data_IF_156364348952
#
_entry.id   IF_156364348952
#
_cell.length_a   1.000
_cell.length_b   1.000
_cell.length_c   1.000
_cell.angle_alpha   90.00
_cell.angle_beta   90.00
_cell.angle_gamma   90.00
#
_symmetry.space_group_name_H-M   'P 1'
#
loop_
_entity.id
_entity.type
_entity.pdbx_description
1 polymer ?
#
# COMPACT_ATOMS: atom_id res chain seq x y z
N UNK A 1 1.40 -21.55 -10.50
CA UNK A 1 1.46 -20.39 -9.23
C UNK A 1 2.79 -19.95 -10.24
N UNK A 2 2.38 -18.39 -10.59
CA UNK A 2 3.19 -17.47 -10.72
C UNK A 2 4.30 -16.95 -10.01
N UNK A 3 3.94 -16.44 -8.54
CA UNK A 3 4.52 -16.40 -7.26
C UNK A 3 4.89 -16.90 -6.65
N UNK A 4 5.88 -17.77 -5.82
CA UNK A 4 6.56 -18.79 -5.12
C UNK A 4 6.76 -17.81 -3.93
N UNK A 5 5.79 -18.29 -2.85
CA UNK A 5 6.30 -17.65 -1.19
C UNK A 5 8.25 -18.03 -1.05
N UNK A 6 8.66 -17.14 -0.12
CA UNK A 6 9.92 -17.28 0.05
C UNK A 6 10.10 -18.38 1.24
N UNK A 7 11.05 -19.35 1.70
CA UNK A 7 11.02 -20.36 2.19
C UNK A 7 11.28 -19.86 3.32
N UNK A 8 11.89 -18.34 3.64
CA UNK A 8 12.32 -17.47 4.99
C UNK A 8 11.10 -16.89 5.66
N UNK A 9 9.79 -16.98 4.99
CA UNK A 9 8.64 -16.34 5.42
C UNK A 9 8.12 -16.89 6.93
N UNK A 10 7.75 -16.42 7.27
CA UNK A 10 7.86 -14.45 7.91
C UNK A 10 9.47 -14.34 7.57
N UNK A 11 9.00 -13.06 7.05
CA UNK A 11 10.91 -12.54 6.97
C UNK A 11 11.10 -10.99 7.90
N UNK A 12 10.01 -10.66 8.66
CA UNK A 12 9.90 -9.94 9.49
C UNK A 12 8.49 -10.31 10.67
N UNK A 13 8.52 -10.65 11.65
CA UNK A 13 7.49 -10.51 12.40
C UNK A 13 7.84 -9.69 13.99
N UNK A 14 6.92 -9.72 14.85
CA UNK A 14 7.02 -9.02 15.92
C UNK A 14 8.00 -9.54 16.94
N UNK A 15 8.25 -8.53 17.70
CA UNK A 15 9.73 -8.43 19.01
C UNK A 15 8.84 -8.09 20.18
N UNK A 16 8.42 -9.15 20.61
CA UNK A 16 7.93 -9.02 21.93
C UNK A 16 8.75 -8.44 23.21
N UNK A 17 10.19 -8.43 22.80
CA UNK A 17 10.95 -7.46 23.53
C UNK A 17 11.60 -6.13 23.67
N UNK A 18 10.26 -5.41 22.59
CA UNK A 18 9.91 -4.23 21.74
C UNK A 18 8.73 -3.04 22.49
N UNK A 19 8.58 -2.42 23.11
CA UNK A 19 7.26 -2.07 23.72
C UNK A 19 6.30 -1.79 22.13
N UNK A 20 6.83 -0.99 21.26
CA UNK A 20 6.23 -0.46 20.37
C UNK A 20 5.89 -1.42 18.99
N UNK A 21 6.76 -2.69 19.24
CA UNK A 21 6.64 -3.39 18.05
C UNK A 21 6.47 -4.65 18.32
N UNK A 22 5.66 -4.71 20.16
CA UNK A 22 5.68 -6.31 20.45
C UNK A 22 4.50 -6.94 20.28
N UNK A 23 3.31 -6.36 19.86
CA UNK A 23 2.27 -7.10 18.94
C UNK A 23 1.96 -7.60 17.76
N UNK A 24 2.27 -6.65 16.42
CA UNK A 24 1.99 -6.96 15.32
C UNK A 24 3.17 -6.20 14.17
N UNK A 25 4.04 -6.69 13.30
CA UNK A 25 4.50 -6.11 12.50
C UNK A 25 3.98 -6.31 11.03
N UNK A 26 3.45 -5.36 9.80
CA UNK A 26 2.49 -5.58 9.09
C UNK A 26 3.31 -4.85 8.09
N UNK A 27 2.61 -4.92 6.78
CA UNK A 27 2.51 -4.14 5.79
C UNK A 27 3.77 -3.21 5.70
N UNK A 28 5.06 -3.94 4.96
CA UNK A 28 6.13 -3.50 4.64
C UNK A 28 6.80 -3.15 3.59
N UNK A 29 6.84 -1.62 3.03
CA UNK A 29 6.73 -0.52 1.80
C UNK A 29 8.63 -1.26 1.75
N UNK A 30 8.78 -0.91 0.74
CA UNK A 30 10.56 -1.43 0.51
C UNK A 30 10.54 0.45 -0.79
N UNK A 31 12.25 0.29 -0.25
CA UNK A 31 12.93 1.59 -1.21
C UNK A 31 14.45 0.97 -1.51
N UNK A 32 15.01 1.11 -2.71
CA UNK A 32 16.37 1.48 -2.59
C UNK A 32 17.22 2.51 -2.43
N UNK A 33 17.97 2.84 -1.05
CA UNK A 33 19.15 3.86 -0.94
C UNK A 33 19.55 3.86 -2.03
N UNK A 34 20.45 5.37 -2.01
CA UNK A 34 21.40 5.43 -2.72
C UNK A 34 22.63 4.79 -2.65
N UNK A 35 23.14 3.93 -1.84
CA UNK A 35 23.70 3.06 -1.03
C UNK A 35 23.59 2.09 -2.12
N UNK A 36 22.59 1.57 -2.22
CA UNK A 36 22.24 0.61 -2.84
C UNK A 36 21.46 0.02 -1.52
N UNK A 37 21.46 -0.23 -0.01
CA UNK A 37 20.52 -0.80 1.18
C UNK A 37 19.26 -0.65 0.50
N UNK A 38 18.43 -1.90 0.88
CA UNK A 38 17.11 -1.83 0.82
C UNK A 38 16.18 -1.46 2.19
N UNK A 39 15.82 -0.13 2.11
CA UNK A 39 14.85 -0.11 3.40
C UNK A 39 13.72 -0.54 3.82
N UNK A 40 13.32 -1.28 4.21
CA UNK A 40 11.87 -1.27 4.37
C UNK A 40 11.37 -0.45 5.67
N UNK A 41 10.04 0.14 5.24
CA UNK A 41 9.11 0.74 6.21
C UNK A 41 7.42 -0.04 6.66
N UNK A 42 7.93 -0.12 7.52
CA UNK A 42 6.36 -1.28 8.18
C UNK A 42 5.86 -0.53 9.17
N UNK A 43 4.54 -0.81 9.24
CA UNK A 43 3.60 -0.63 10.15
C UNK A 43 3.79 -1.73 11.99
N UNK A 44 3.89 -1.16 13.07
CA UNK A 44 4.02 -1.85 13.93
C UNK A 44 3.27 -1.28 15.28
N UNK A 45 2.74 -2.61 15.99
CA UNK A 45 1.66 -2.07 16.78
C UNK A 45 2.56 -2.87 18.30
N UNK A 46 1.75 -1.87 19.77
CA UNK A 46 2.54 -1.95 20.72
C UNK A 46 1.58 -3.69 21.10
N UNK A 47 1.66 -4.10 22.55
CA UNK A 47 1.41 -5.31 22.54
C UNK A 47 0.06 -5.02 23.49
N UNK A 48 -0.24 -4.32 22.93
CA UNK A 48 -2.07 -3.71 23.36
C UNK A 48 -2.63 -4.70 22.41
N UNK A 49 -3.52 -5.74 22.37
CA UNK A 49 -4.68 -5.73 21.82
C UNK A 49 -5.66 -5.10 21.12
N UNK A 50 -6.20 -4.89 19.87
CA UNK A 50 -7.23 -3.82 19.49
C UNK A 50 -8.74 -3.91 20.06
N UNK A 51 -9.29 -3.13 20.76
CA UNK A 51 -10.66 -3.38 21.13
C UNK A 51 -10.15 -3.66 22.70
N UNK A 52 -9.48 -3.69 23.17
CA UNK A 52 -9.12 -4.33 24.91
C UNK A 52 -8.75 -3.35 25.65
N UNK A 53 -8.87 -3.29 27.01
CA UNK A 53 -8.50 -1.83 27.89
C UNK A 53 -6.86 -1.90 28.28
N UNK A 54 -6.65 -0.95 27.42
CA UNK A 54 -5.56 0.12 27.06
C UNK A 54 -5.41 0.65 26.06
N UNK A 55 -4.33 1.79 25.80
CA UNK A 55 -4.16 2.44 24.74
C UNK A 55 -3.17 1.52 23.57
N UNK A 56 -4.02 0.82 22.83
CA UNK A 56 -3.49 0.76 21.21
C UNK A 56 -2.69 1.56 20.57
N UNK A 57 -1.54 1.49 20.19
CA UNK A 57 -0.91 2.24 19.13
C UNK A 57 -0.28 1.96 18.42
N UNK A 58 -0.05 2.31 17.07
CA UNK A 58 0.19 1.94 15.85
C UNK A 58 1.31 3.04 15.44
N UNK A 59 2.33 2.56 14.86
CA UNK A 59 3.72 3.37 14.50
C UNK A 59 4.65 2.93 13.30
N UNK A 60 5.28 3.54 12.94
CA UNK A 60 6.39 3.25 11.79
C UNK A 60 7.42 3.08 11.59
N UNK A 61 7.89 1.62 11.82
CA UNK A 61 9.33 0.87 12.41
C UNK A 61 9.82 1.22 10.64
N UNK A 62 11.23 0.82 10.98
CA UNK A 62 12.18 0.96 9.84
C UNK A 62 13.50 -0.46 9.86
N UNK A 63 13.52 -1.00 8.89
CA UNK A 63 14.71 -2.19 8.85
C UNK A 63 15.37 -1.81 7.79
N UNK A 64 16.89 -2.35 7.56
CA UNK A 64 17.65 -2.35 6.21
C UNK A 64 18.25 -3.33 6.10
N UNK A 65 18.28 -3.69 4.43
CA UNK A 65 18.59 -5.13 4.13
C UNK A 65 19.62 -5.11 2.79
N UNK A 66 20.46 -5.67 2.50
CA UNK A 66 21.62 -5.86 1.62
C UNK A 66 20.60 -6.93 0.29
N UNK A 67 20.40 -7.87 0.75
CA UNK A 67 19.71 -9.15 0.30
C UNK A 67 18.32 -9.21 -0.19
N UNK A 68 17.72 -8.15 0.33
CA UNK A 68 16.16 -8.02 0.27
C UNK A 68 15.57 -9.09 0.99
N UNK A 69 16.01 -10.14 1.62
CA UNK A 69 15.21 -10.97 2.47
C UNK A 69 15.58 -10.97 4.15
N UNK A 70 16.86 -10.84 4.52
CA UNK A 70 17.03 -10.37 6.27
C UNK A 70 17.14 -8.97 6.06
N UNK A 71 16.44 -8.53 6.98
CA UNK A 71 16.13 -7.09 7.58
C UNK A 71 16.54 -6.95 8.73
N UNK A 72 17.60 -6.08 9.31
CA UNK A 72 17.38 -5.40 10.44
C UNK A 72 17.69 -4.44 10.59
N UNK A 73 16.26 -4.70 12.09
CA UNK A 73 15.38 -3.38 12.17
C UNK A 73 16.21 -1.96 13.30
N UNK A 74 15.67 -1.18 13.44
CA UNK A 74 15.78 -0.11 14.08
C UNK A 74 15.53 -0.62 15.51
N UNK A 75 16.34 0.19 16.05
CA UNK A 75 16.03 0.50 17.43
C UNK A 75 14.52 1.46 17.67
N UNK A 76 14.56 2.48 17.33
CA UNK A 76 13.19 3.22 17.27
C UNK A 76 12.22 3.70 16.13
N UNK A 77 11.00 3.75 16.57
CA UNK A 77 10.35 3.95 15.25
C UNK A 77 10.59 5.28 14.63
N UNK A 78 10.49 5.30 13.27
CA UNK A 78 10.18 5.71 12.34
C UNK A 78 9.35 6.85 12.53
N UNK A 79 8.71 6.54 12.57
CA UNK A 79 7.61 7.68 12.39
C UNK A 79 6.43 7.19 13.67
N UNK A 80 6.24 8.17 14.56
CA UNK A 80 5.57 7.26 16.08
C UNK A 80 3.94 8.72 15.78
N UNK A 81 3.06 8.60 16.55
CA UNK A 81 1.63 9.15 17.17
C UNK A 81 2.48 10.48 17.77
N UNK A 82 2.14 11.60 17.11
CA UNK A 82 2.83 12.95 17.78
C UNK A 82 1.68 14.42 17.03
N UNK A 83 0.58 14.26 16.73
CA UNK A 83 -0.35 15.01 16.33
C UNK A 83 -1.68 14.32 16.72
N UNK A 84 -2.79 15.67 16.68
CA UNK A 84 -3.71 14.92 16.98
C UNK A 84 -4.51 14.30 16.20
N UNK A 85 -3.99 14.59 14.62
CA UNK A 85 -4.63 13.66 14.03
C UNK A 85 -4.61 11.86 13.60
N UNK A 86 -3.44 11.55 14.66
CA UNK A 86 -2.80 10.45 14.83
C UNK A 86 -3.55 9.51 16.24
N UNK A 87 -4.11 10.39 17.45
CA UNK A 87 -4.20 10.05 18.58
C UNK A 87 -5.13 9.07 18.67
N UNK A 88 -5.14 7.67 19.40
CA UNK A 88 -5.91 6.85 19.62
C UNK A 88 -5.76 5.43 18.69
N UNK A 89 -5.08 5.88 17.51
CA UNK A 89 -4.72 4.51 16.73
C UNK A 89 -3.28 4.48 16.03
N UNK A 90 -3.19 5.51 15.42
CA UNK A 90 -1.83 6.34 15.54
C UNK A 90 -1.19 5.75 13.91
N UNK A 91 -0.01 5.56 13.61
CA UNK A 91 0.52 5.77 12.04
C UNK A 91 0.67 4.26 11.25
N UNK A 92 -0.07 4.07 10.02
CA UNK A 92 -0.45 2.76 9.52
C UNK A 92 -0.16 2.80 7.85
N UNK A 93 0.51 1.68 8.08
CA UNK A 93 1.33 1.41 6.38
C UNK A 93 1.37 2.47 5.05
N UNK A 94 2.96 2.26 5.82
CA UNK A 94 3.23 3.40 5.42
C UNK A 94 3.73 3.29 3.69
N UNK A 95 3.54 4.05 2.66
CA UNK A 95 3.75 3.82 1.43
C UNK A 95 5.54 4.86 1.03
N UNK A 96 6.55 4.14 0.74
CA UNK A 96 7.49 5.52 0.55
C UNK A 96 8.34 5.93 -1.05
N UNK A 97 8.39 6.99 -1.28
CA UNK A 97 8.77 7.18 -3.02
C UNK A 97 10.03 8.33 -2.57
N UNK A 98 10.97 8.06 -3.55
CA UNK A 98 12.42 8.97 -3.01
C UNK A 98 12.37 9.70 -4.37
N UNK A 99 12.19 11.11 -4.71
CA UNK A 99 11.87 12.50 -5.11
C UNK A 99 12.64 13.40 -5.46
N UNK A 100 13.31 13.93 -6.08
CA UNK A 100 14.20 15.16 -5.71
C UNK A 100 14.88 15.52 -4.75
N UNK A 101 15.53 14.08 -4.27
CA UNK A 101 16.95 14.44 -2.77
C UNK A 101 16.03 13.85 -1.72
N UNK A 102 15.06 13.92 -1.91
CA UNK A 102 13.35 13.62 -0.52
C UNK A 102 12.81 12.43 -0.57
N UNK A 103 12.47 11.59 0.67
CA UNK A 103 11.68 10.43 0.80
C UNK A 103 10.07 11.28 0.67
N UNK A 104 9.40 10.88 0.28
CA UNK A 104 7.49 10.68 0.77
C UNK A 104 7.27 9.87 1.17
N UNK A 105 6.68 10.31 2.49
CA UNK A 105 6.18 8.78 3.40
C UNK A 105 4.37 9.13 3.39
N UNK A 106 3.84 8.70 2.71
CA UNK A 106 2.22 8.58 2.99
C UNK A 106 1.90 7.54 4.05
N UNK A 107 1.28 7.84 4.99
CA UNK A 107 0.33 6.61 5.72
C UNK A 107 -0.52 7.11 5.99
N UNK A 108 -1.59 6.34 6.72
CA UNK A 108 -3.09 6.17 7.14
C UNK A 108 -2.76 6.58 8.89
N UNK A 109 -3.10 7.67 8.84
CA UNK A 109 -3.69 8.48 10.07
C UNK A 109 -4.64 8.15 10.58
N UNK A 110 -4.72 7.36 11.92
CA UNK A 110 -5.87 6.68 12.50
C UNK A 110 -6.47 7.46 13.81
N UNK A 111 -7.18 8.00 14.18
CA UNK A 111 -7.60 9.08 14.95
C UNK A 111 -9.07 8.58 15.75
N UNK A 112 -9.55 8.48 17.29
CA UNK A 112 -10.43 8.16 18.05
C UNK A 112 -10.11 6.91 18.42
N UNK A 113 -11.23 6.23 18.86
CA UNK A 113 -11.43 4.72 19.47
C UNK A 113 -12.48 4.13 18.99
N UNK A 114 -12.91 2.97 19.06
CA UNK A 114 -14.38 2.56 18.61
C UNK A 114 -15.79 3.12 19.04
N UNK A 115 -16.66 3.60 18.86
CA UNK A 115 -16.97 3.39 17.51
C UNK A 115 -16.29 4.87 16.56
N UNK A 116 -15.72 5.77 17.11
CA UNK A 116 -15.69 7.07 16.42
C UNK A 116 -14.00 7.15 16.13
N UNK A 117 -13.68 6.40 14.62
CA UNK A 117 -12.61 6.18 14.15
C UNK A 117 -12.64 7.07 12.90
N UNK A 118 -11.16 8.07 12.68
CA UNK A 118 -11.44 8.61 11.25
C UNK A 118 -10.21 8.23 10.72
N UNK A 119 -10.00 7.72 9.63
CA UNK A 119 -8.48 7.09 8.79
C UNK A 119 -8.66 7.50 7.52
N UNK A 120 -7.80 8.27 7.25
CA UNK A 120 -7.28 9.92 6.33
C UNK A 120 -5.78 9.12 6.21
N UNK A 121 -5.67 10.00 4.83
CA UNK A 121 -3.99 9.93 4.49
C UNK A 121 -3.59 11.05 4.61
N UNK A 122 -1.95 11.03 5.80
CA UNK A 122 -1.11 11.69 5.83
C UNK A 122 0.09 11.20 5.78
N UNK A 123 0.41 12.19 5.47
CA UNK A 123 2.24 13.10 4.76
C UNK A 123 3.27 13.20 5.21
N UNK A 124 4.29 12.51 5.38
CA UNK A 124 5.90 12.91 6.20
C UNK A 124 6.48 12.56 4.85
N UNK A 125 8.10 13.57 5.35
CA UNK A 125 9.34 13.35 4.20
C UNK A 125 9.94 13.15 5.23
N UNK A 126 11.19 13.01 4.73
CA UNK A 126 12.63 12.49 5.46
C UNK A 126 13.82 12.82 3.95
N UNK A 127 14.94 13.68 4.14
CA UNK A 127 15.83 13.36 3.62
C UNK A 127 16.79 12.44 3.03
N UNK A 128 17.05 11.17 4.33
CA UNK A 128 17.80 10.53 4.93
C UNK A 128 16.94 9.38 5.77
N UNK A 129 15.46 9.52 5.77
CA UNK A 129 14.75 8.14 6.83
C UNK A 129 15.33 7.66 7.80
N UNK A 130 15.65 9.56 8.78
CA UNK A 130 16.29 9.62 10.11
C UNK A 130 15.24 10.69 10.25
N UNK A 131 15.74 12.02 10.16
CA UNK A 131 14.83 13.40 10.00
C UNK A 131 13.62 13.01 9.58
N UNK A 132 12.46 13.19 10.09
CA UNK A 132 11.00 12.91 9.59
C UNK A 132 10.18 14.82 9.64
N UNK A 133 9.67 14.94 9.14
CA UNK A 133 8.77 16.20 9.24
C UNK A 133 7.37 15.60 8.55
N UNK A 134 6.29 16.30 9.30
CA UNK A 134 4.56 15.62 9.11
C UNK A 134 4.44 16.63 8.75
N UNK A 135 3.36 16.27 7.57
CA UNK A 135 2.75 17.47 6.46
C UNK A 135 1.64 17.54 7.21
N UNK A 136 0.74 16.79 8.08
CA UNK A 136 -0.35 16.92 8.16
C UNK A 136 -1.31 15.68 7.21
N UNK A 137 -2.60 15.53 7.15
CA UNK A 137 -4.05 15.20 6.40
C UNK A 137 -3.33 15.63 5.28
N UNK A 138 -3.49 15.21 4.22
CA UNK A 138 -3.71 15.50 2.38
C UNK A 138 -4.49 14.98 2.09
N UNK A 139 -4.86 13.78 2.35
CA UNK A 139 -6.24 12.99 1.75
C UNK A 139 -7.42 14.12 2.06
N UNK A 140 -8.67 13.36 1.52
CA UNK A 140 -9.86 14.05 1.23
C UNK A 140 -10.59 14.05 2.15
N UNK A 141 -11.21 15.53 2.93
CA UNK A 141 -12.05 15.33 3.82
C UNK A 141 -13.38 14.66 3.59
N UNK A 142 -14.07 14.02 4.66
CA UNK A 142 -15.59 13.43 4.16
C UNK A 142 -15.52 12.15 4.55
N UNK A 143 -14.43 11.17 4.10
CA UNK A 143 -14.56 9.75 3.78
C UNK A 143 -13.44 9.20 4.04
N UNK A 144 -13.40 7.94 4.22
CA UNK A 144 -12.28 7.45 4.63
C UNK A 144 -11.25 6.72 3.22
N UNK A 145 -10.11 7.54 3.72
CA UNK A 145 -8.73 6.70 2.45
C UNK A 145 -7.91 6.90 3.45
N UNK A 146 -7.01 5.67 2.90
CA UNK A 146 -6.30 5.10 2.68
C UNK A 146 -5.07 4.91 1.63
N UNK A 147 -4.18 4.00 1.83
CA UNK A 147 -2.86 3.42 0.77
C UNK A 147 -3.08 4.55 0.07
N UNK A 148 -1.81 5.66 -0.09
CA UNK A 148 -2.26 6.45 -1.27
C UNK A 148 0.06 6.08 -1.58
N UNK A 149 0.44 6.71 -2.79
CA UNK A 149 1.45 6.63 -2.80
C UNK A 149 1.69 8.07 -3.69
N UNK A 150 3.19 8.55 -3.79
CA UNK A 150 3.11 9.30 -5.22
C UNK A 150 3.81 8.28 -6.30
N UNK A 151 4.04 8.38 -7.48
CA UNK A 151 4.02 8.10 -8.32
C UNK A 151 5.82 8.32 -8.88
N UNK A 152 6.96 7.02 -8.54
CA UNK A 152 7.98 7.17 -8.64
C UNK A 152 8.98 8.22 -9.90
N UNK A 153 8.41 8.65 -10.36
CA UNK A 153 8.79 9.97 -11.48
C UNK A 153 7.45 10.83 -11.97
N UNK A 154 8.07 12.31 -12.10
CA UNK A 154 7.41 13.57 -12.79
C UNK A 154 6.58 12.45 -14.03
N UNK A 155 5.14 12.91 -14.18
CA UNK A 155 4.79 12.34 -15.78
C UNK A 155 4.50 14.02 -16.21
N UNK A 156 5.25 14.00 -17.21
CA UNK A 156 4.76 15.14 -18.15
C UNK A 156 5.23 17.02 -17.18
N UNK A 157 6.17 16.57 -16.58
CA UNK A 157 6.71 17.95 -15.27
C UNK A 157 5.26 18.42 -14.01
N UNK A 158 4.81 17.31 -14.08
CA UNK A 158 4.01 17.35 -12.72
C UNK A 158 4.21 15.90 -12.26
N UNK A 159 3.59 16.29 -10.50
CA UNK A 159 3.28 14.57 -9.66
C UNK A 159 2.16 14.32 -9.56
N UNK A 160 2.04 12.97 -10.36
CA UNK A 160 1.12 12.01 -10.18
C UNK A 160 1.18 11.34 -8.62
N UNK A 161 -0.27 11.51 -8.06
CA UNK A 161 -0.20 10.72 -7.04
C UNK A 161 -1.64 9.75 -7.28
N UNK A 162 -1.53 8.51 -6.29
CA UNK A 162 -2.32 7.69 -6.67
C UNK A 162 -2.91 7.66 -4.71
N UNK A 163 -4.14 7.03 -5.07
CA UNK A 163 -5.22 6.97 -3.17
C UNK A 163 -6.37 5.99 -3.65
N UNK A 164 -6.04 5.30 -2.15
CA UNK A 164 -7.56 4.00 -2.28
C UNK A 164 -8.92 5.50 -1.39
N UNK A 165 -9.74 5.28 -2.16
CA UNK A 165 -10.83 6.36 -1.66
C UNK A 165 -12.04 5.24 -1.20
N UNK A 166 -13.23 5.82 -0.29
CA UNK A 166 -14.07 4.87 0.38
C UNK A 166 -13.37 3.91 0.65
N UNK A 167 -11.95 3.78 1.22
CA UNK A 167 -11.27 2.70 1.70
C UNK A 167 -12.38 1.42 3.03
N UNK A 168 -12.04 0.72 2.76
CA UNK A 168 -13.25 -0.27 3.56
C UNK A 168 -14.61 -0.40 3.23
N UNK A 169 -14.70 -0.27 2.35
CA UNK A 169 -16.29 0.23 1.83
C UNK A 169 -16.31 -1.11 -0.08
N UNK A 170 -17.47 -1.02 -0.14
CA UNK A 170 -17.87 -1.36 -1.30
C UNK A 170 -17.77 -0.11 -2.54
N UNK A 171 -17.67 0.98 -2.32
CA UNK A 171 -16.96 2.03 -3.29
C UNK A 171 -15.14 2.23 -3.38
N UNK A 172 -14.90 1.07 -2.38
CA UNK A 172 -12.96 1.73 -2.16
C UNK A 172 -12.59 1.40 -4.06
N UNK A 173 -11.93 2.65 -4.32
CA UNK A 173 -11.58 2.74 -5.49
C UNK A 173 -10.26 3.55 -5.73
N UNK A 174 -9.19 3.16 -6.30
CA UNK A 174 -8.26 3.67 -6.41
C UNK A 174 -8.36 5.10 -7.94
N UNK A 175 -8.08 6.03 -7.39
CA UNK A 175 -8.11 7.09 -8.15
C UNK A 175 -6.51 8.02 -7.98
N UNK A 176 -6.70 8.86 -9.44
CA UNK A 176 -5.53 9.64 -9.44
C UNK A 176 -5.77 11.17 -9.16
N UNK A 177 -4.76 12.10 -9.05
CA UNK A 177 -4.68 13.18 -9.02
C UNK A 177 -3.12 13.94 -9.61
N UNK A 178 -3.03 14.90 -9.98
CA UNK A 178 -1.74 15.57 -10.42
C UNK A 178 -1.99 17.08 -9.89
N UNK A 179 -0.48 17.02 -9.02
CA UNK A 179 0.22 18.16 -8.67
C UNK A 179 1.21 18.90 -9.52
N UNK A 180 0.97 19.95 -9.32
CA UNK A 180 2.23 20.93 -10.61
C UNK A 180 3.59 21.18 -9.80
N UNK A 181 3.65 21.00 -8.72
CA UNK A 181 4.94 21.21 -7.88
C UNK A 181 5.20 20.41 -6.45
N UNK A 182 6.37 20.28 -5.95
CA UNK A 182 6.21 19.47 -4.64
C UNK A 182 5.30 20.34 -3.32
N UNK A 183 5.65 21.08 -3.51
CA UNK A 183 5.27 22.27 -2.50
C UNK A 183 3.11 21.90 -2.59
N UNK A 184 2.67 21.68 -3.51
CA UNK A 184 1.31 21.78 -3.97
C UNK A 184 1.18 19.81 -3.43
N UNK A 185 1.80 18.95 -3.49
CA UNK A 185 1.91 17.93 -2.41
C UNK A 185 1.96 17.50 -1.39
N UNK A 186 3.06 18.45 -0.67
CA UNK A 186 3.07 18.76 1.08
C UNK A 186 1.49 19.61 1.51
N UNK A 187 1.51 20.08 0.67
CA UNK A 187 0.09 21.46 1.02
C UNK A 187 -0.94 21.07 -0.14
N UNK A 188 -1.68 20.46 0.00
CA UNK A 188 -2.86 20.48 -1.07
C UNK A 188 -3.62 21.89 -1.30
N UNK A 189 -3.81 22.07 -2.39
CA UNK A 189 -4.18 23.20 -2.37
C UNK A 189 -6.25 22.92 -2.37
N UNK A 190 -6.74 23.82 -1.76
CA UNK A 190 -8.46 24.08 -0.99
C UNK A 190 -8.81 23.14 -1.80
N UNK A 191 -9.66 22.04 -2.03
CA UNK A 191 -10.51 21.41 -2.82
C UNK A 191 -9.79 20.46 -4.40
N UNK A 192 -8.62 20.23 -4.33
CA UNK A 192 -7.65 19.48 -5.01
C UNK A 192 -8.12 18.30 -5.30
N UNK A 193 -7.87 17.97 -4.24
CA UNK A 193 -8.59 16.29 -4.35
C UNK A 193 -9.53 16.25 -4.46
N UNK A 194 -10.73 16.79 -3.54
CA UNK A 194 -12.26 16.68 -4.45
C UNK A 194 -12.20 17.21 -5.67
N UNK A 195 -12.16 17.58 -6.33
CA UNK A 195 -11.58 17.55 -7.73
C UNK A 195 -11.59 16.46 -8.48
N UNK A 196 -10.25 15.86 -8.18
CA UNK A 196 -10.11 14.59 -8.58
C UNK A 196 -11.89 13.38 -8.60
N UNK A 197 -11.82 13.23 -7.35
CA UNK A 197 -13.28 12.58 -6.83
C UNK A 197 -14.02 13.28 -7.51
N UNK A 198 -14.81 14.37 -7.71
CA UNK A 198 -15.80 14.58 -8.69
C UNK A 198 -15.82 14.55 -10.06
N UNK A 199 -14.31 14.63 -10.87
CA UNK A 199 -13.91 13.62 -12.12
C UNK A 199 -13.51 12.34 -11.95
N UNK A 200 -14.47 11.58 -11.14
CA UNK A 200 -14.40 10.14 -10.82
C UNK A 200 -14.30 9.34 -12.56
N UNK A 201 -14.71 9.65 -13.43
CA UNK A 201 -14.43 8.51 -14.68
C UNK A 201 -13.29 8.72 -15.19
N UNK A 202 -12.89 10.15 -15.06
CA UNK A 202 -11.18 10.54 -15.37
C UNK A 202 -10.00 9.85 -14.03
N UNK A 203 -10.19 10.34 -13.01
CA UNK A 203 -9.70 9.94 -11.89
C UNK A 203 -9.33 8.32 -11.72
N UNK A 204 -10.60 7.89 -11.75
CA UNK A 204 -9.96 6.44 -11.73
C UNK A 204 -9.29 5.98 -12.41
N UNK A 205 -8.56 4.85 -11.68
CA UNK A 205 -7.66 3.76 -12.10
C UNK A 205 -8.51 2.62 -11.87
N UNK A 206 -8.40 2.19 -10.74
CA UNK A 206 -8.95 0.54 -10.72
C UNK A 206 -10.79 1.11 -9.75
N UNK A 207 -11.99 0.51 -10.22
CA UNK A 207 -13.08 0.45 -9.83
C UNK A 207 -13.59 -1.04 -8.57
N UNK A 208 -14.30 -0.90 -8.13
CA UNK A 208 -14.74 -2.14 -7.95
C UNK A 208 -15.70 -2.62 -9.29
N UNK A 209 -15.63 -3.93 -8.60
CA UNK A 209 -16.51 -4.88 -9.70
C UNK A 209 -17.76 -4.26 -10.79
N UNK A 210 -18.16 -4.64 -11.83
CA UNK A 210 -19.57 -3.84 -12.83
C UNK A 210 -20.57 -4.29 -11.74
N UNK A 211 -21.17 -3.39 -10.87
CA UNK A 211 -22.17 -3.12 -9.65
C UNK A 211 -23.22 -4.34 -10.23
N UNK A 212 -23.16 -5.16 -11.72
CA UNK A 212 -24.15 -6.21 -11.88
C UNK A 212 -23.67 -7.98 -11.84
N UNK A 213 -21.75 -7.63 -11.93
CA UNK A 213 -21.28 -8.74 -11.00
C UNK A 213 -20.84 -8.64 -9.83
N UNK A 214 -20.59 -7.37 -9.11
CA UNK A 214 -20.49 -7.22 -7.66
C UNK A 214 -21.65 -7.97 -7.13
N UNK A 215 -22.99 -7.66 -7.87
CA UNK A 215 -24.67 -9.01 -7.51
C UNK A 215 -24.42 -10.01 -7.11
N UNK A 216 -23.57 -10.81 -8.29
CA UNK A 216 -23.23 -11.86 -8.71
C UNK A 216 -22.24 -12.88 -7.77
N UNK A 217 -21.36 -11.84 -7.59
CA UNK A 217 -19.63 -12.67 -7.28
C UNK A 217 -19.24 -12.41 -5.74
N UNK A 218 -20.66 -11.65 -4.91
CA UNK A 218 -20.30 -11.11 -3.72
C UNK A 218 -18.76 -10.46 -3.41
N UNK A 219 -18.77 -9.30 -3.84
CA UNK A 219 -17.72 -9.10 -3.97
C UNK A 219 -18.27 -7.77 -3.26
N UNK A 220 -17.68 -6.99 -1.78
CA UNK A 220 -17.72 -5.70 -1.33
C UNK A 220 -16.89 -4.85 -0.66
N UNK A 221 -15.44 -5.28 -0.75
CA UNK A 221 -14.33 -4.12 -0.98
C UNK A 221 -13.63 -4.39 -2.10
N UNK A 222 -13.59 -3.20 -2.83
CA UNK A 222 -12.95 -2.58 -3.87
C UNK A 222 -11.33 -2.68 -3.91
N UNK A 223 -10.93 -2.27 -5.19
CA UNK A 223 -9.30 -2.21 -5.17
C UNK A 223 -8.98 -1.65 -4.12
N UNK A 224 -7.28 -1.49 -2.93
CA UNK A 224 -6.78 -1.11 -2.60
C UNK A 224 -5.46 -1.01 -3.11
N UNK A 225 -4.77 -0.05 -3.09
CA UNK A 225 -3.38 0.40 -3.47
C UNK A 225 -2.54 -0.28 -2.51
N UNK A 226 -1.48 -1.11 -3.42
CA UNK A 226 -0.75 -1.92 -2.67
C UNK A 226 0.82 -0.83 -2.53
N UNK A 227 1.62 -1.86 -3.22
CA UNK A 227 2.97 -1.34 -3.68
C UNK A 227 3.17 0.11 -4.70
N UNK A 228 3.69 1.09 -4.11
CA UNK A 228 4.47 2.14 -5.55
C UNK A 228 4.95 1.58 -6.93
N UNK A 229 3.57 1.54 -7.56
CA UNK A 229 4.48 0.85 -9.29
C UNK A 229 5.74 1.02 -9.49
N UNK A 230 6.26 -0.19 -10.28
CA UNK A 230 7.60 0.09 -10.69
C UNK A 230 7.57 -0.16 -12.20
N UNK A 231 9.07 0.74 -12.54
CA UNK A 231 8.56 0.93 -14.02
C UNK A 231 9.44 -0.34 -14.81
N UNK A 232 8.79 -0.94 -15.91
CA UNK A 232 9.25 -1.80 -16.87
C UNK A 232 9.13 -1.01 -17.98
N UNK A 233 9.78 -2.21 -18.89
CA UNK A 233 10.09 -1.87 -20.61
C UNK A 233 8.37 -2.19 -20.91
N UNK A 234 7.55 -2.31 -20.32
CA UNK A 234 5.91 -3.19 -20.80
C UNK A 234 5.23 -2.42 -20.61
N UNK A 235 5.69 -0.94 -18.72
CA UNK A 235 4.39 -0.19 -18.65
C UNK A 235 4.90 -0.33 -17.05
N UNK A 236 4.26 0.19 -16.10
CA UNK A 236 4.31 0.46 -14.63
C UNK A 236 3.53 -0.78 -14.18
N UNK A 237 4.56 -1.88 -13.72
CA UNK A 237 3.97 -2.75 -13.15
C UNK A 237 3.29 -2.01 -11.45
N UNK A 238 2.44 -2.40 -11.22
CA UNK A 238 1.33 -1.97 -10.38
C UNK A 238 0.72 -3.63 -8.92
N UNK A 239 0.88 -3.78 -8.03
CA UNK A 239 0.26 -4.64 -7.25
C UNK A 239 -1.18 -3.88 -6.65
N UNK A 240 -2.20 -5.04 -6.20
CA UNK A 240 -3.08 -4.02 -5.76
C UNK A 240 -3.47 -5.07 -4.75
N UNK A 241 -4.22 -4.64 -3.93
CA UNK A 241 -5.08 -6.14 -3.13
C UNK A 241 -6.46 -5.92 -3.41
N UNK A 242 -7.46 -6.79 -3.55
CA UNK A 242 -9.09 -7.30 -3.47
C UNK A 242 -9.28 -8.02 -2.59
N UNK A 243 -10.69 -8.05 -2.29
CA UNK A 243 -11.01 -9.11 -1.82
C UNK A 243 -12.17 -9.88 -2.48
N UNK A 244 -12.17 -11.33 -2.10
CA UNK A 244 -13.53 -12.12 -3.04
C UNK A 244 -14.84 -12.24 -2.40
N UNK A 245 -14.97 -11.68 -1.25
CA UNK A 245 -16.52 -12.10 -0.71
C UNK A 245 -16.76 -11.15 0.56
N UNK A 246 -18.08 -10.74 0.82
CA UNK A 246 -18.69 -9.98 1.93
C UNK A 246 -18.74 -10.63 3.43
N UNK A 247 -19.02 -11.82 3.43
CA UNK A 247 -18.65 -12.61 4.99
C UNK A 247 -17.92 -12.94 5.37
N UNK A 248 -16.75 -13.26 4.57
CA UNK A 248 -15.84 -13.84 4.52
C UNK A 248 -14.65 -13.67 3.66
N UNK A 249 -14.21 -12.31 3.87
CA UNK A 249 -13.05 -11.69 2.71
C UNK A 249 -11.69 -12.12 2.76
N UNK A 250 -11.71 -12.68 1.60
CA UNK A 250 -10.32 -13.50 1.86
C UNK A 250 -9.39 -12.25 0.70
N UNK A 251 -8.71 -11.84 1.33
CA UNK A 251 -7.81 -10.40 0.73
C UNK A 251 -6.25 -10.98 0.17
N UNK A 252 -6.63 -10.93 -1.43
CA UNK A 252 -5.58 -11.72 -2.52
C UNK A 252 -5.08 -10.38 -2.86
N UNK A 253 -3.80 -11.18 -3.69
CA UNK A 253 -2.96 -10.19 -4.37
C UNK A 253 -2.85 -10.22 -6.02
N UNK A 254 -3.33 -9.11 -6.36
CA UNK A 254 -3.23 -9.14 -7.79
C UNK A 254 -2.41 -7.79 -8.68
N UNK A 255 -2.18 -8.36 -9.90
CA UNK A 255 -0.96 -6.84 -10.46
C UNK A 255 -1.94 -6.37 -11.99
N UNK A 256 -1.38 -5.25 -12.02
CA UNK A 256 -1.95 -4.91 -13.44
C UNK A 256 -0.50 -4.20 -14.04
N UNK A 257 -0.71 -4.06 -15.44
CA UNK A 257 0.39 -3.44 -15.86
C UNK A 257 -0.71 -2.01 -16.29
N UNK A 258 0.33 -0.95 -16.19
CA UNK A 258 -0.07 0.73 -16.51
C UNK A 258 0.70 1.10 -17.41
N UNK A 259 0.03 2.05 -18.55
CA UNK A 259 0.42 2.83 -19.62
C UNK A 259 1.75 3.54 -19.39
N UNK A 260 2.79 3.26 -19.77
CA UNK A 260 4.16 4.27 -19.33
C UNK A 260 3.65 5.22 -19.63
N UNK A 261 3.24 6.57 -20.59
CA UNK A 261 3.07 8.00 -20.73
C UNK A 261 1.83 8.12 -20.45
N UNK A 262 1.02 7.41 -19.76
CA UNK A 262 -0.17 7.91 -18.81
C UNK A 262 -0.26 7.01 -18.30
N UNK A 263 0.38 6.74 -17.32
CA UNK A 263 0.16 5.68 -15.80
C UNK A 263 -0.94 5.67 -15.07
N UNK A 264 -1.72 6.43 -15.45
CA UNK A 264 -3.42 6.15 -14.78
C UNK A 264 -4.22 5.32 -15.60
N UNK A 265 -3.82 4.68 -16.61
CA UNK A 265 -4.39 4.20 -17.47
C UNK A 265 -4.08 2.24 -17.68
N UNK A 266 -4.88 1.33 -16.77
CA UNK A 266 -4.82 0.22 -16.85
C UNK A 266 -4.42 -0.44 -18.24
N UNK A 267 -3.34 -1.33 -19.15
CA UNK A 267 -3.75 -1.77 -19.78
C UNK A 267 -3.56 -3.14 -20.04
N UNK A 268 -3.22 -3.97 -18.89
CA UNK A 268 -3.23 -5.42 -18.80
C UNK A 268 -3.48 -5.40 -17.35
N UNK A 269 -4.20 -7.01 -17.01
CA UNK A 269 -4.08 -7.09 -15.43
C UNK A 269 -4.57 -9.14 -15.27
N UNK A 270 -3.92 -8.94 -13.82
CA UNK A 270 -4.19 -11.01 -14.50
C UNK A 270 -5.33 -11.17 -13.80
N UNK A 271 -5.61 -12.44 -14.41
CA UNK A 271 -7.31 -12.56 -14.78
C UNK A 271 -7.59 -13.64 -13.29
N UNK A 272 -6.59 -13.84 -12.99
CA UNK A 272 -6.86 -14.45 -11.54
C UNK A 272 -5.82 -14.00 -10.49
N UNK A 273 -5.81 -14.01 -9.00
CA UNK A 273 -5.32 -13.65 -7.67
C UNK A 273 -3.59 -14.09 -8.22
N UNK A 274 -2.79 -13.39 -8.23
CA UNK A 274 -1.37 -13.92 -7.60
C UNK A 274 -0.88 -14.84 -6.99
N UNK A 275 -1.21 -14.76 -5.56
CA UNK A 275 -1.21 -14.65 -4.14
C UNK A 275 -2.89 -14.89 -3.53
N UNK A 276 -2.91 -15.59 -2.55
CA UNK A 276 -4.46 -16.00 -2.19
C UNK A 276 -4.27 -16.46 -0.86
N UNK A 277 -4.61 -16.04 0.26
CA UNK A 277 -4.44 -16.89 1.76
C UNK A 277 -4.29 -18.35 1.81
N UNK A 278 -3.07 -19.40 2.37
CA UNK A 278 -2.61 -20.52 1.60
C UNK A 278 -2.15 -20.99 2.85
N UNK A 279 -1.68 -20.14 3.89
CA UNK A 279 -1.03 -20.72 4.89
C UNK A 279 -1.65 -20.65 6.19
N UNK A 280 -1.27 -21.14 7.38
CA UNK A 280 -1.63 -20.89 8.50
C UNK A 280 -1.89 -19.28 8.89
N UNK A 281 -0.60 -18.64 8.67
CA UNK A 281 -0.27 -17.39 9.61
C UNK A 281 -1.14 -16.46 8.26
N UNK A 282 -1.47 -16.82 7.23
CA UNK A 282 -2.61 -16.44 5.97
C UNK A 282 -3.73 -16.29 6.29
N UNK A 283 -4.17 -17.58 6.86
CA UNK A 283 -5.34 -17.94 6.42
C UNK A 283 -6.14 -17.73 8.71
N UNK A 284 -5.33 -17.50 9.66
CA UNK A 284 -5.59 -17.62 10.99
C UNK A 284 -4.89 -16.03 11.91
N UNK A 285 -5.40 -15.08 12.06
CA UNK A 285 -4.06 -14.06 12.41
C UNK A 285 -5.02 -12.93 13.12
N UNK A 286 -4.48 -12.02 13.20
CA UNK A 286 -5.46 -10.71 14.20
C UNK A 286 -6.23 -10.42 12.99
N UNK A 287 -5.92 -10.47 11.52
CA UNK A 287 -7.02 -10.02 10.74
C UNK A 287 -7.21 -11.78 9.64
N UNK A 288 -7.90 -12.43 10.19
CA UNK A 288 -7.94 -13.95 9.44
C UNK A 288 -8.17 -13.77 7.87
N UNK A 289 -7.49 -14.36 6.45
CA UNK A 289 -7.40 -14.43 5.59
C UNK A 289 -6.89 -13.36 4.55
N UNK A 290 -5.78 -12.84 4.76
CA UNK A 290 -4.77 -11.87 4.56
C UNK A 290 -4.16 -11.87 4.01
N UNK A 291 -3.37 -11.74 2.42
CA UNK A 291 -2.45 -11.25 1.82
C UNK A 291 -2.76 -9.93 1.55
N UNK A 292 -1.75 -9.11 1.43
CA UNK A 292 -1.88 -7.84 1.12
C UNK A 292 -0.42 -6.73 1.21
N UNK A 293 -0.31 -6.27 -0.46
CA UNK A 293 1.12 -6.29 -0.82
C UNK A 293 1.69 -4.79 -0.56
N UNK A 294 2.59 -4.37 0.13
CA UNK A 294 2.71 -3.32 0.61
C UNK A 294 3.89 -2.77 -0.05
N UNK A 295 5.25 -3.64 -1.06
CA UNK A 295 6.53 -3.10 -0.84
C UNK A 295 6.25 -4.26 -1.91
N UNK A 296 7.44 -3.85 -2.95
CA UNK A 296 7.47 -4.40 -4.14
C UNK A 296 9.22 -3.85 -4.51
N UNK A 297 10.04 -5.22 -5.23
CA UNK A 297 11.08 -4.34 -5.80
C UNK A 297 11.28 -5.57 -6.48
N UNK A 298 12.27 -4.57 -7.83
CA UNK A 298 13.35 -5.91 -8.55
C UNK A 298 14.73 -5.94 -8.27
N UNK A 299 14.69 -6.95 -8.18
CA UNK A 299 16.81 -7.37 -7.70
C UNK A 299 17.00 -8.53 -9.20
N UNK A 300 17.70 -8.36 -9.59
CA UNK A 300 18.64 -9.07 -10.69
C UNK A 300 17.62 -9.88 -11.93
N UNK A 301 16.27 -9.02 -11.97
CA UNK A 301 15.14 -9.77 -12.92
C UNK A 301 14.12 -10.50 -11.94
N UNK A 302 14.22 -10.59 -11.18
CA UNK A 302 13.37 -11.25 -10.05
C UNK A 302 12.74 -10.29 -9.30
N UNK A 303 11.04 -10.22 -9.62
CA UNK A 303 10.46 -9.86 -8.63
C UNK A 303 10.24 -10.06 -7.56
N UNK A 304 10.92 -9.11 -6.19
CA UNK A 304 10.22 -9.36 -4.49
C UNK A 304 9.28 -8.55 -4.38
N UNK A 305 8.21 -9.39 -3.85
CA UNK A 305 7.12 -8.78 -3.40
C UNK A 305 6.54 -8.88 -2.10
N UNK A 306 6.64 -8.35 -1.16
CA UNK A 306 6.58 -7.92 0.17
C UNK A 306 5.07 -7.56 0.60
N UNK A 307 4.54 -8.55 1.24
CA UNK A 307 3.56 -8.66 1.93
C UNK A 307 2.78 -8.78 3.22
N UNK A 308 1.93 -8.42 3.58
CA UNK A 308 1.29 -8.71 5.10
C UNK A 308 0.63 -9.91 5.02
N UNK A 309 0.74 -10.88 6.22
CA UNK A 309 0.17 -11.97 6.15
C UNK A 309 -0.93 -11.95 7.70
N UNK A 310 -2.06 -12.34 7.55
CA UNK A 310 -2.73 -12.42 8.72
C UNK A 310 -2.77 -11.10 9.48
N UNK A 311 -2.41 -10.08 9.47
CA UNK A 311 -1.86 -8.93 10.14
C UNK A 311 -0.80 -9.31 11.56
N UNK A 312 0.01 -10.26 10.83
CA UNK A 312 1.06 -10.66 12.14
C UNK A 312 2.52 -10.76 12.00
N UNK A 313 2.59 -10.62 10.60
CA UNK A 313 4.11 -10.46 10.28
C UNK A 313 4.17 -10.14 8.29
N UNK A 314 5.13 -9.67 8.12
CA UNK A 314 5.99 -9.37 6.91
C UNK A 314 6.58 -10.46 6.12
N UNK A 315 5.69 -10.93 4.71
CA UNK A 315 6.10 -12.28 4.02
C UNK A 315 6.97 -11.87 2.87
N UNK A 316 7.48 -12.72 2.13
CA UNK A 316 8.58 -12.14 0.48
C UNK A 316 7.76 -13.67 -0.63
N UNK A 317 7.11 -13.31 -1.51
CA UNK A 317 6.82 -13.56 -2.54
C UNK A 317 7.56 -13.34 -3.64
N UNK A 318 8.07 -14.23 -4.62
CA UNK A 318 9.08 -14.02 -5.28
C UNK A 318 8.74 -14.75 -7.10
N UNK A 319 8.93 -13.98 -8.02
CA UNK A 319 8.63 -14.44 -9.55
C UNK A 319 9.94 -13.90 -10.38
N UNK A 320 10.28 -14.36 -11.47
CA UNK A 320 11.06 -13.99 -12.71
C UNK A 320 9.60 -12.85 -13.10
N UNK A 321 10.55 -11.52 -13.59
CA UNK A 321 9.92 -10.20 -14.33
C UNK A 321 9.20 -10.92 -15.25
N UNK A 322 10.13 -11.16 -16.13
CA UNK A 322 9.65 -11.36 -17.33
C UNK A 322 8.53 -12.14 -17.63
N UNK A 323 8.50 -13.31 -17.07
CA UNK A 323 7.47 -14.31 -16.75
C UNK A 323 6.21 -13.74 -16.39
N UNK A 324 6.38 -12.71 -15.69
CA UNK A 324 5.52 -11.68 -14.72
C UNK A 324 4.54 -11.02 -16.13
N UNK A 325 5.48 -10.32 -16.69
CA UNK A 325 5.01 -9.38 -17.73
C UNK A 325 4.19 -10.19 -18.83
N UNK A 326 5.17 -11.34 -19.24
CA UNK A 326 4.71 -12.16 -20.17
C UNK A 326 3.17 -12.40 -20.24
N UNK A 327 3.09 -12.74 -18.58
CA UNK A 327 1.63 -13.41 -18.36
C UNK A 327 0.55 -11.93 -18.61
N UNK A 328 0.94 -11.17 -18.06
CA UNK A 328 0.39 -9.86 -18.29
C UNK A 328 -0.20 -9.22 -20.08
N UNK A 329 1.05 -9.42 -19.98
CA UNK A 329 0.90 -8.99 -21.40
C UNK A 329 -0.39 -10.14 -22.48
N UNK A 330 -0.49 -11.51 -21.86
CA UNK A 330 -1.47 -12.35 -22.67
C UNK A 330 -3.19 -11.75 -22.33
N UNK A 331 -2.92 -10.99 -21.13
CA UNK A 331 -4.31 -10.51 -20.69
C UNK A 331 -4.25 -8.92 -20.63
N UNK A 332 -4.72 -8.67 -21.49
CA UNK A 332 -5.04 -7.02 -21.75
C UNK A 332 -6.31 -6.76 -21.65
N UNK A 333 -6.54 -5.42 -20.74
CA UNK A 333 -8.39 -4.87 -20.69
C UNK A 333 -8.50 -4.32 -21.64
N UNK A 334 -9.71 -4.70 -22.16
CA UNK A 334 -10.94 -4.32 -23.00
C UNK A 334 -11.33 -2.36 -22.67
N UNK A 335 -10.83 -1.67 -23.59
CA UNK A 335 -11.30 -0.29 -23.99
C UNK A 335 -10.39 0.40 -22.70
N UNK A 336 -10.37 1.84 -23.29
CA UNK A 336 -9.61 2.86 -22.43
C UNK A 336 -10.29 3.46 -21.28
N UNK A 337 -11.18 2.77 -20.58
CA UNK A 337 -11.73 3.32 -19.26
C UNK A 337 -11.50 2.97 -17.97
N UNK A 338 -11.49 2.88 -16.52
CA UNK A 338 -11.42 2.96 -15.14
C UNK A 338 -11.52 1.09 -15.67
N UNK A 339 -10.54 -0.02 -14.63
CA UNK A 339 -10.37 -1.30 -14.98
C UNK A 339 -11.11 -1.45 -13.72
N UNK A 340 -11.98 -2.88 -13.58
CA UNK A 340 -12.65 -3.44 -12.99
C UNK A 340 -11.79 -4.05 -12.29
N UNK A 341 -11.60 -3.86 -10.66
CA UNK A 341 -10.90 -4.57 -10.13
C UNK A 341 -10.92 -6.52 -9.62
#
# INVERSE_FOLDING_TARGET
MLMKRHPANPILTRDPDRDWEAGSVLNGTVIRGRDGTIHMLYRATNGVEFGTAGEYVSCIGIADSTDGVRFVRRAEPLIAPDHTYEVGLGCEDPRVVFLDGEYYIYYTAVEGTPPDIKVRIALATSPDLETVTKHGIVGPHGAPSKAATLFPEPVDGRYLWFFTWLSDTPGATILHAFYDDLEAVRKPPPGHVAAAIEDYDRSAILIPGDRVELAKVRVRRGPELGAPPIRTEAGWLFFYCNSDSEIEPEWQISAALLDLDEPWRVIAKTPEPLITPQTVEELDGVVNRVTFPSGAIVIEGTVHLYYGSGDQGICLATCDLAELLEHLARNPVKGSGPCVG
#
